data_IF_678420868482
#
_entry.id   IF_678420868482
#
_cell.length_a   1.000
_cell.length_b   1.000
_cell.length_c   1.000
_cell.angle_alpha   90.00
_cell.angle_beta   90.00
_cell.angle_gamma   90.00
#
_symmetry.space_group_name_H-M   'P 1'
#
loop_
_entity.id
_entity.type
_entity.pdbx_description
1 polymer ?
#
# COMPACT_ATOMS: atom_id res chain seq x y z
N UNK A 1 32.32 5.65 -4.48
CA UNK A 1 31.48 5.16 -5.57
C UNK A 1 30.07 4.90 -5.19
N UNK A 2 29.41 5.42 -4.98
CA UNK A 2 28.26 5.33 -4.79
C UNK A 2 27.27 3.96 -5.49
N UNK A 3 27.74 2.83 -5.33
CA UNK A 3 26.80 1.92 -5.98
C UNK A 3 25.33 2.10 -6.17
N UNK A 4 25.16 2.46 -7.43
CA UNK A 4 23.60 2.67 -7.95
C UNK A 4 22.90 1.55 -8.00
N UNK A 5 21.81 1.24 -7.51
CA UNK A 5 21.07 0.28 -7.09
C UNK A 5 21.02 -0.48 -5.65
N UNK A 6 22.26 -0.05 -4.99
CA UNK A 6 22.83 -0.88 -3.52
C UNK A 6 21.73 -0.60 -2.18
N UNK A 7 20.34 0.45 -2.46
CA UNK A 7 19.23 1.02 -1.35
C UNK A 7 18.41 0.97 -1.78
N UNK A 8 17.40 0.97 -1.28
CA UNK A 8 16.00 1.37 -1.53
C UNK A 8 15.49 2.26 -1.87
N UNK A 9 16.31 3.66 -0.84
CA UNK A 9 16.17 4.72 -0.95
C UNK A 9 16.16 5.57 -1.78
N UNK A 10 15.44 6.81 -2.05
CA UNK A 10 14.89 6.91 -3.36
C UNK A 10 16.26 7.73 -4.69
N UNK A 11 17.29 7.74 -3.78
CA UNK A 11 18.31 8.27 -4.44
C UNK A 11 18.84 7.39 -5.03
N UNK A 12 18.52 6.20 -4.90
CA UNK A 12 18.79 5.01 -5.58
C UNK A 12 18.42 4.69 -6.88
N UNK A 13 17.00 5.05 -7.10
CA UNK A 13 16.31 5.07 -7.98
C UNK A 13 16.75 5.57 -9.65
N UNK A 14 16.26 5.90 -10.74
CA UNK A 14 16.86 6.49 -11.74
C UNK A 14 16.12 7.98 -11.44
N UNK A 15 17.28 9.02 -11.30
CA UNK A 15 16.93 10.72 -11.51
C UNK A 15 16.11 11.02 -12.17
N UNK A 16 16.06 10.57 -13.57
CA UNK A 16 15.02 11.54 -14.48
C UNK A 16 13.73 10.56 -14.22
N UNK A 17 13.13 10.30 -13.32
CA UNK A 17 11.89 9.55 -12.73
C UNK A 17 11.54 10.86 -12.01
N UNK A 18 10.01 10.97 -12.23
CA UNK A 18 9.33 11.95 -11.80
C UNK A 18 8.76 11.22 -10.13
N UNK A 19 8.30 12.24 -9.17
CA UNK A 19 8.65 11.71 -7.50
C UNK A 19 7.01 10.65 -7.55
N UNK A 20 6.33 10.99 -8.28
CA UNK A 20 5.26 9.89 -8.44
C UNK A 20 5.62 8.50 -9.23
N UNK A 21 6.39 8.66 -9.87
CA UNK A 21 6.85 7.56 -10.71
C UNK A 21 7.78 6.65 -9.96
N UNK A 22 9.11 7.27 -8.73
CA UNK A 22 9.50 7.45 -8.11
C UNK A 22 8.68 6.08 -7.03
N UNK A 23 7.43 6.49 -6.74
CA UNK A 23 6.34 5.79 -5.55
C UNK A 23 6.18 4.80 -6.34
N UNK A 24 5.74 4.96 -7.65
CA UNK A 24 5.40 3.56 -8.72
C UNK A 24 6.52 2.27 -8.91
N UNK A 25 7.67 2.76 -8.96
CA UNK A 25 9.05 2.04 -9.54
C UNK A 25 9.11 1.18 -8.35
N UNK A 26 9.26 -0.43 -8.67
CA UNK A 26 9.61 -1.57 -7.57
C UNK A 26 11.07 -2.56 -8.19
N UNK A 27 11.88 -2.60 -7.25
CA UNK A 27 13.30 -3.80 -7.95
C UNK A 27 12.89 -5.07 -7.74
N UNK A 28 13.47 -5.56 -8.86
CA UNK A 28 13.34 -7.01 -9.48
C UNK A 28 14.72 -7.21 -9.23
N UNK A 29 14.98 -8.62 -9.76
CA UNK A 29 16.35 -9.42 -9.70
C UNK A 29 16.56 -8.49 -11.51
N UNK A 30 16.12 -7.61 -12.18
CA UNK A 30 16.47 -7.51 -14.02
C UNK A 30 16.82 -5.51 -13.60
N UNK A 31 16.65 -5.19 -12.12
CA UNK A 31 16.78 -4.04 -11.89
C UNK A 31 15.53 -3.32 -11.17
N UNK A 32 15.08 -1.59 -11.85
CA UNK A 32 14.08 -0.77 -11.71
C UNK A 32 12.66 -1.25 -12.36
N UNK A 33 11.73 -1.40 -12.27
CA UNK A 33 10.95 -2.30 -12.95
C UNK A 33 9.72 -1.26 -12.84
N UNK A 34 8.27 -1.24 -13.79
CA UNK A 34 6.93 -0.26 -13.39
C UNK A 34 6.33 -1.06 -14.40
N UNK A 35 4.88 -1.51 -13.80
CA UNK A 35 4.08 -1.79 -14.62
C UNK A 35 3.17 -0.90 -15.96
N UNK A 36 3.33 -1.47 -16.56
CA UNK A 36 2.57 -0.47 -17.88
C UNK A 36 0.96 -0.42 -17.25
N UNK A 37 0.40 0.23 -18.74
CA UNK A 37 -1.44 0.46 -18.72
C UNK A 37 -1.93 -0.58 -18.54
N UNK A 38 -1.26 -2.42 -18.91
CA UNK A 38 -1.48 -3.55 -18.89
C UNK A 38 -0.88 -4.08 -18.28
N UNK A 39 -0.58 -3.80 -17.07
CA UNK A 39 0.04 -4.81 -15.57
C UNK A 39 1.02 -5.38 -16.61
N UNK A 40 1.82 -5.27 -17.59
CA UNK A 40 3.25 -5.75 -17.61
C UNK A 40 4.27 -5.06 -17.34
N UNK A 41 5.47 -5.87 -16.34
CA UNK A 41 6.85 -5.53 -16.09
C UNK A 41 7.61 -4.56 -17.57
N UNK A 42 7.80 -3.57 -17.20
CA UNK A 42 8.82 -2.78 -17.99
C UNK A 42 9.68 -2.14 -16.93
N UNK A 43 11.04 -2.51 -17.54
CA UNK A 43 12.48 -2.27 -17.39
C UNK A 43 12.93 -1.20 -17.28
N UNK A 44 12.97 0.12 -16.47
CA UNK A 44 13.17 1.07 -16.27
C UNK A 44 15.11 1.27 -16.24
N UNK A 45 15.04 0.47 -15.28
CA UNK A 45 16.78 1.14 -15.64
C UNK A 45 17.22 -0.43 -15.28
N UNK A 46 18.12 -1.36 -16.08
CA UNK A 46 18.24 -2.73 -15.74
C UNK A 46 19.96 -2.51 -14.60
N UNK A 47 19.84 -3.28 -13.45
CA UNK A 47 20.27 -3.80 -12.51
C UNK A 47 20.39 -5.14 -12.04
N UNK A 48 21.63 -6.09 -12.71
CA UNK A 48 21.35 -7.53 -11.98
C UNK A 48 21.34 -7.78 -10.91
N UNK A 49 20.57 -8.38 -10.26
CA UNK A 49 20.31 -8.70 -8.92
C UNK A 49 19.77 -7.89 -7.86
N UNK A 50 19.22 -6.51 -8.40
CA UNK A 50 19.01 -5.28 -7.62
C UNK A 50 17.81 -6.26 -6.56
N UNK A 51 17.16 -6.44 -6.29
CA UNK A 51 15.91 -7.17 -5.21
C UNK A 51 16.88 -7.74 -4.35
N UNK A 52 18.12 -8.33 -4.56
CA UNK A 52 18.84 -9.57 -3.90
C UNK A 52 19.84 -8.52 -2.81
N UNK A 53 20.17 -7.22 -3.38
CA UNK A 53 21.57 -6.66 -3.24
C UNK A 53 21.04 -5.43 -2.25
N UNK A 54 19.23 -4.90 -2.14
CA UNK A 54 18.75 -3.56 -1.44
C UNK A 54 18.35 -4.75 -0.22
N UNK A 55 17.80 -3.77 1.13
CA UNK A 55 17.45 -4.56 2.42
C UNK A 55 15.90 -5.24 1.66
N UNK A 56 15.22 -5.47 2.40
CA UNK A 56 13.89 -5.99 2.83
C UNK A 56 12.43 -4.87 2.55
N UNK A 57 11.53 -5.25 1.83
CA UNK A 57 10.99 -4.30 1.01
C UNK A 57 9.88 -2.92 1.87
N UNK A 58 9.98 -2.09 1.48
CA UNK A 58 9.42 -1.20 2.46
C UNK A 58 7.86 -0.20 1.73
N UNK A 59 7.43 0.27 2.61
CA UNK A 59 6.11 0.77 2.10
C UNK A 59 6.41 2.33 1.23
N UNK A 60 6.49 2.28 -0.10
CA UNK A 60 6.52 3.33 -0.49
C UNK A 60 5.24 4.50 -0.12
N UNK A 61 3.90 4.04 -0.43
CA UNK A 61 2.46 4.84 -0.40
C UNK A 61 1.62 4.07 -0.09
N UNK A 62 0.65 4.77 0.56
CA UNK A 62 -1.21 4.44 1.27
C UNK A 62 -1.87 5.29 0.30
N UNK A 63 -2.70 4.39 0.13
CA UNK A 63 -4.08 5.38 -1.02
C UNK A 63 -5.02 4.70 -0.72
N UNK A 64 -6.28 4.87 -0.96
CA UNK A 64 -7.90 4.13 -0.87
C UNK A 64 -8.02 3.93 -2.55
N UNK A 65 -8.18 3.20 -2.84
CA UNK A 65 -9.20 2.73 -4.14
C UNK A 65 -10.33 2.95 -4.44
N UNK A 66 -10.30 4.33 -4.85
CA UNK A 66 -11.59 5.03 -5.04
C UNK A 66 -11.51 6.77 -4.20
N UNK A 67 -12.21 7.80 -4.35
CA UNK A 67 -12.42 8.70 -3.97
C UNK A 67 -13.37 9.18 -2.98
N UNK A 68 -14.39 8.40 -3.19
CA UNK A 68 -15.89 8.17 -2.37
C UNK A 68 -16.60 6.76 -2.01
N UNK A 69 -17.19 6.84 -1.20
CA UNK A 69 -17.85 5.66 -0.54
C UNK A 69 -19.15 6.05 -0.12
N UNK A 70 -20.23 4.81 -1.38
CA UNK A 70 -21.39 5.06 -0.52
C UNK A 70 -21.92 4.49 0.15
N UNK A 71 -22.76 5.30 1.48
CA UNK A 71 -23.30 4.10 2.73
C UNK A 71 -24.49 4.04 2.62
N UNK A 72 -25.11 4.45 1.86
CA UNK A 72 -26.49 3.57 1.75
C UNK A 72 -26.80 2.22 1.07
N UNK A 73 -25.11 2.36 -0.30
CA UNK A 73 -25.47 0.68 -0.46
C UNK A 73 -24.67 -0.26 0.00
N UNK A 74 -23.26 0.36 1.15
CA UNK A 74 -22.70 -0.08 2.01
C UNK A 74 -21.45 -1.05 0.69
N UNK A 75 -20.63 -1.61 1.33
CA UNK A 75 -20.06 -2.26 0.13
C UNK A 75 -18.53 -2.25 0.87
N UNK A 76 -17.30 -2.22 -0.22
CA UNK A 76 -15.98 -1.99 0.53
C UNK A 76 -15.13 -1.29 -0.03
N UNK A 77 -14.77 -1.05 1.59
CA UNK A 77 -13.22 0.64 1.68
C UNK A 77 -11.88 -0.51 1.33
N UNK A 78 -11.26 -0.31 -0.12
CA UNK A 78 -9.83 -0.70 -0.18
C UNK A 78 -8.84 0.51 -0.32
N UNK A 79 -8.31 -0.30 0.59
CA UNK A 79 -6.77 0.61 1.10
C UNK A 79 -5.40 -0.23 0.10
N UNK A 80 -5.17 0.34 -0.62
CA UNK A 80 -3.50 -0.23 -1.39
C UNK A 80 -2.44 0.38 -0.72
N UNK A 81 -1.68 -0.66 -0.39
CA UNK A 81 -0.01 -0.04 0.00
C UNK A 81 0.88 -0.97 -0.87
N UNK A 82 1.62 0.34 -1.45
CA UNK A 82 2.24 0.38 -2.77
C UNK A 82 4.47 -0.07 -2.07
N UNK A 83 4.71 -1.08 -2.17
CA UNK A 83 6.08 -1.72 -1.61
C UNK A 83 7.28 -1.16 -2.97
N UNK A 84 8.58 -0.94 -2.33
CA UNK A 84 9.66 -0.91 -3.36
C UNK A 84 10.06 -2.05 -3.87
N UNK A 85 9.30 -3.26 -3.79
CA UNK A 85 10.07 -4.72 -3.97
C UNK A 85 8.28 -5.47 -3.73
N UNK A 86 8.53 -6.64 -4.54
CA UNK A 86 7.67 -7.53 -4.52
C UNK A 86 7.39 -8.14 -3.34
N UNK A 87 6.23 -8.38 -2.03
CA UNK A 87 6.00 -9.31 -1.05
C UNK A 87 4.99 -10.16 -0.79
N UNK A 88 5.16 -11.29 0.14
CA UNK A 88 5.20 -12.76 0.07
C UNK A 88 4.42 -12.47 1.22
N UNK A 89 2.52 -12.57 1.61
CA UNK A 89 2.02 -12.19 2.79
C UNK A 89 1.72 -13.75 2.94
N UNK A 90 1.46 -14.29 4.52
CA UNK A 90 0.92 -15.01 5.04
C UNK A 90 0.39 -14.31 6.31
N UNK A 91 -1.10 -15.16 6.65
CA UNK A 91 -2.14 -14.76 7.50
C UNK A 91 -2.78 -13.48 6.61
N UNK A 92 -3.70 -12.68 8.37
CA UNK A 92 -4.08 -11.96 7.96
C UNK A 92 -3.78 -10.52 8.50
N UNK A 93 -2.93 -9.89 8.11
CA UNK A 93 -2.71 -8.15 8.75
C UNK A 93 -3.35 -7.17 8.16
N UNK A 94 -3.39 -6.29 9.03
CA UNK A 94 -4.43 -5.67 9.16
C UNK A 94 -4.14 -3.90 9.39
N UNK A 95 -4.37 -2.96 9.09
CA UNK A 95 -4.50 -1.99 9.09
C UNK A 95 -5.91 -1.02 10.10
N UNK A 96 -5.26 0.27 10.33
CA UNK A 96 -6.71 1.08 10.78
C UNK A 96 -6.88 1.87 9.37
N UNK A 97 -8.12 2.42 9.57
CA UNK A 97 -8.55 3.60 8.75
C UNK A 97 -9.27 4.77 9.57
N UNK A 98 -8.93 6.06 9.77
CA UNK A 98 -9.05 6.87 10.90
C UNK A 98 -10.34 7.46 9.69
N UNK A 99 -11.92 7.43 10.53
CA UNK A 99 -12.86 8.00 10.76
C UNK A 99 -12.75 9.78 11.50
N UNK A 100 -13.15 11.04 10.48
CA UNK A 100 -13.04 12.11 11.08
C UNK A 100 -14.81 12.11 11.88
N UNK A 101 -15.75 11.12 11.73
CA UNK A 101 -16.84 11.28 12.41
C UNK A 101 -17.67 12.93 11.90
N UNK A 102 -17.61 13.08 10.69
CA UNK A 102 -17.80 14.28 10.28
C UNK A 102 -19.49 14.49 10.26
N UNK A 103 -19.82 13.22 9.86
CA UNK A 103 -21.09 13.02 9.63
C UNK A 103 -21.98 12.19 10.81
N UNK A 104 -21.30 11.99 11.71
CA UNK A 104 -21.75 11.58 12.98
C UNK A 104 -22.15 10.51 13.05
N UNK A 105 -20.72 9.37 12.15
CA UNK A 105 -20.25 8.01 11.88
C UNK A 105 -19.91 7.68 13.33
N UNK A 106 -20.43 6.37 14.07
CA UNK A 106 -19.95 5.83 15.56
C UNK A 106 -18.79 5.37 15.55
N UNK A 107 -17.82 4.98 14.61
CA UNK A 107 -16.54 4.54 14.85
C UNK A 107 -15.50 5.21 14.16
N UNK A 108 -14.23 5.50 15.19
CA UNK A 108 -13.07 6.68 15.18
C UNK A 108 -12.31 6.12 14.24
N UNK A 109 -12.23 4.51 14.30
CA UNK A 109 -11.54 3.93 13.46
C UNK A 109 -11.69 2.68 12.79
N UNK A 110 -11.75 2.44 11.58
CA UNK A 110 -12.34 1.05 10.91
C UNK A 110 -11.24 0.03 10.64
N UNK A 111 -11.33 -1.45 10.97
CA UNK A 111 -10.00 -2.47 11.00
C UNK A 111 -10.30 -2.82 9.30
N UNK A 112 -8.77 -2.26 8.32
CA UNK A 112 -8.87 -3.47 7.26
C UNK A 112 -8.04 -4.57 7.02
N UNK A 113 -8.53 -5.46 6.56
CA UNK A 113 -7.98 -7.24 6.75
C UNK A 113 -7.23 -7.30 5.33
N UNK A 114 -5.92 -7.38 4.98
CA UNK A 114 -5.67 -8.55 4.22
C UNK A 114 -6.25 -8.73 3.29
N UNK A 115 -6.35 -8.57 1.81
CA UNK A 115 -7.31 -8.79 0.34
C UNK A 115 -6.65 -9.69 -0.52
N UNK A 116 -5.60 -9.12 -0.93
CA UNK A 116 -4.94 -9.41 -1.68
C UNK A 116 -3.76 -8.98 -2.62
N UNK A 117 -3.08 -9.26 -3.37
CA UNK A 117 -1.62 -8.58 -3.73
C UNK A 117 -0.48 -9.67 -3.20
N UNK A 118 -0.49 -10.72 -2.78
CA UNK A 118 0.53 -11.18 -2.36
C UNK A 118 1.56 -11.53 -3.29
N UNK A 119 3.11 -11.69 -3.51
CA UNK A 119 3.63 -12.40 -4.81
C UNK A 119 3.68 -11.08 -5.91
N UNK A 120 3.20 -9.78 -5.37
CA UNK A 120 3.20 -8.49 -5.70
C UNK A 120 3.76 -7.26 -5.19
N UNK A 121 4.06 -6.00 -5.64
CA UNK A 121 4.42 -4.76 -4.97
C UNK A 121 3.14 -4.02 -4.30
N UNK A 122 2.14 -4.51 -4.71
CA UNK A 122 1.07 -3.56 -4.10
C UNK A 122 0.05 -4.87 -3.18
N UNK A 123 -0.34 -4.50 -2.22
CA UNK A 123 -1.23 -4.90 -1.34
C UNK A 123 -2.05 -4.12 -1.47
N UNK A 124 -3.45 -5.34 -0.98
CA UNK A 124 -4.70 -4.39 -0.67
C UNK A 124 -5.20 -4.64 0.64
N UNK A 125 -6.01 -3.89 1.45
CA UNK A 125 -6.30 -3.93 2.41
C UNK A 125 -7.80 -3.59 2.27
N UNK A 126 -9.00 -4.49 3.31
CA UNK A 126 -10.26 -4.27 2.68
C UNK A 126 -10.65 -4.04 4.18
N UNK A 127 -11.66 -2.97 4.50
CA UNK A 127 -12.95 -2.88 5.37
C UNK A 127 -14.09 -3.04 4.50
N UNK A 128 -15.36 -4.11 4.76
CA UNK A 128 -16.52 -3.81 4.68
C UNK A 128 -17.52 -3.70 5.39
N UNK A 129 -18.44 -2.70 4.63
CA UNK A 129 -19.39 -1.81 5.58
C UNK A 129 -20.60 -2.21 4.85
N UNK A 130 -21.64 -2.82 6.11
CA UNK A 130 -22.95 -3.55 5.80
C UNK A 130 -23.68 -2.13 4.95
N UNK A 131 -25.25 -2.42 3.95
CA UNK A 131 -25.68 -1.57 3.90
C UNK A 131 -26.67 -0.79 5.24
N UNK A 132 -26.61 0.50 4.91
CA UNK A 132 -26.85 1.64 6.33
C UNK A 132 -26.35 1.32 7.41
N UNK A 133 -24.70 1.27 7.29
CA UNK A 133 -23.85 1.03 7.90
C UNK A 133 -23.98 2.14 9.04
N UNK A 134 -23.80 1.84 10.76
CA UNK A 134 -23.81 3.09 11.31
C UNK A 134 -22.88 3.23 11.98
N UNK A 135 -21.39 2.95 11.53
CA UNK A 135 -19.77 2.81 11.71
C UNK A 135 -19.38 4.03 10.84
N UNK A 136 -20.09 4.18 9.81
CA UNK A 136 -19.82 5.11 8.64
C UNK A 136 -20.96 6.19 8.25
N UNK A 137 -20.86 7.58 8.55
CA UNK A 137 -22.29 8.36 8.02
C UNK A 137 -21.76 9.24 6.68
N UNK A 138 -22.82 9.56 5.99
CA UNK A 138 -22.22 10.42 5.12
C UNK A 138 -21.80 11.76 5.55
N UNK A 139 -20.85 12.63 4.84
CA UNK A 139 -19.88 13.71 5.26
C UNK A 139 -19.04 13.39 6.01
N UNK A 140 -18.96 12.03 6.52
CA UNK A 140 -17.45 11.18 7.40
C UNK A 140 -16.17 11.59 6.18
N UNK A 141 -15.52 11.75 6.59
CA UNK A 141 -14.17 11.50 5.82
C UNK A 141 -13.17 10.85 6.65
N UNK A 142 -12.79 9.49 5.61
CA UNK A 142 -11.70 8.58 6.00
C UNK A 142 -10.59 9.02 5.47
N UNK A 143 -9.89 8.83 6.75
CA UNK A 143 -7.86 8.59 6.00
C UNK A 143 -6.73 7.97 6.27
N UNK A 144 -6.06 7.80 6.02
CA UNK A 144 -4.76 6.76 6.58
C UNK A 144 -3.38 7.68 7.24
N UNK A 145 -3.89 7.27 8.56
CA UNK A 145 -2.77 7.72 9.51
C UNK A 145 -1.37 6.72 9.38
N UNK A 146 0.13 7.62 9.40
CA UNK A 146 1.26 6.58 9.51
C UNK A 146 0.98 5.54 10.82
N UNK A 147 1.02 4.39 10.63
CA UNK A 147 0.89 3.19 11.49
C UNK A 147 1.89 2.47 11.04
N UNK A 148 1.86 1.25 11.83
CA UNK A 148 2.47 -0.05 11.45
C UNK A 148 0.98 -0.86 11.26
N UNK A 149 1.67 -2.02 10.37
CA UNK A 149 0.63 -3.15 9.96
C UNK A 149 0.70 -3.99 10.86
N UNK A 150 -0.59 -4.43 11.43
CA UNK A 150 -0.55 -4.92 12.33
C UNK A 150 -0.90 -6.74 11.95
N UNK A 151 0.17 -7.21 11.79
CA UNK A 151 0.20 -8.54 11.43
C UNK A 151 -0.27 -9.37 12.12
N UNK A 152 -1.10 -9.46 13.00
CA UNK A 152 -1.85 -10.65 13.50
C UNK A 152 -1.34 -12.49 13.77
N UNK A 153 0.30 -12.68 13.65
CA UNK A 153 0.63 -13.50 13.66
C UNK A 153 1.08 -13.92 12.72
N UNK A 154 0.67 -13.37 11.31
CA UNK A 154 1.12 -13.37 9.95
C UNK A 154 2.49 -13.35 9.97
N UNK A 155 2.83 -12.94 8.22
CA UNK A 155 4.43 -12.30 7.93
C UNK A 155 4.28 -11.62 6.78
N UNK A 156 5.18 -10.23 6.26
CA UNK A 156 5.42 -9.98 5.47
C UNK A 156 6.47 -10.09 4.56
N UNK A 157 7.30 -10.75 3.70
CA UNK A 157 8.68 -10.85 3.45
C UNK A 157 8.50 -10.57 2.25
N UNK A 158 9.89 -10.05 1.83
CA UNK A 158 10.08 -9.59 0.18
C UNK A 158 10.31 -11.35 -0.16
N UNK A 159 9.82 -11.25 -1.78
CA UNK A 159 9.41 -11.95 -2.43
C UNK A 159 10.65 -12.74 -2.75
N UNK A 160 10.86 -14.25 -2.62
CA UNK A 160 12.22 -14.69 -2.61
C UNK A 160 13.14 -14.68 -2.03
N UNK A 161 13.28 -13.75 -0.67
CA UNK A 161 14.11 -14.11 0.23
C UNK A 161 12.86 -14.65 1.58
N UNK A 162 14.22 -14.73 2.53
CA UNK A 162 13.57 -14.81 3.91
C UNK A 162 13.11 -13.56 4.73
N UNK A 163 13.49 -12.32 4.08
CA UNK A 163 13.90 -10.79 4.72
C UNK A 163 12.17 -10.53 5.38
N UNK A 164 12.42 -9.78 6.56
CA UNK A 164 10.88 -9.10 6.41
C UNK A 164 11.00 -8.12 5.83
N UNK A 165 9.74 -7.51 5.66
CA UNK A 165 9.29 -6.34 4.73
C UNK A 165 8.98 -5.15 6.31
N UNK A 166 9.80 -4.42 5.45
CA UNK A 166 8.83 -2.94 6.59
C UNK A 166 7.72 -3.46 6.94
N UNK A 167 6.57 -2.31 7.78
CA UNK A 167 6.00 -2.57 8.43
C UNK A 167 5.13 -0.85 8.56
N UNK A 168 6.17 0.03 8.46
CA UNK A 168 5.55 1.43 8.67
C UNK A 168 4.73 1.70 7.46
N UNK A 169 3.44 2.10 7.68
CA UNK A 169 2.96 2.56 6.61
C UNK A 169 2.55 4.05 6.52
N UNK A 170 2.96 4.87 5.47
CA UNK A 170 3.24 6.20 5.71
C UNK A 170 1.94 6.81 5.65
N UNK A 171 1.96 8.22 6.15
CA UNK A 171 0.54 8.84 5.97
C UNK A 171 -0.37 8.70 4.85
N UNK A 172 -1.17 8.57 4.23
CA UNK A 172 -2.03 8.36 2.91
C UNK A 172 -2.04 9.99 2.55
N UNK A 173 -1.62 10.34 0.81
CA UNK A 173 -2.35 11.55 0.66
C UNK A 173 -3.07 12.45 0.28
N UNK A 174 -4.42 11.22 0.30
CA UNK A 174 -5.33 11.60 -0.46
C UNK A 174 -6.26 10.90 1.14
N UNK A 175 -7.60 11.73 1.06
CA UNK A 175 -9.09 11.21 1.99
C UNK A 175 -9.98 10.43 1.22
N UNK A 176 -11.37 10.21 1.75
CA UNK A 176 -12.64 9.15 0.77
C UNK A 176 -13.24 9.87 1.74
N UNK A 177 -14.16 10.49 0.53
CA UNK A 177 -15.32 10.89 1.61
C UNK A 177 -16.61 10.06 1.37
N UNK A 178 -17.44 9.81 2.33
CA UNK A 178 -18.55 9.29 2.55
C UNK A 178 -19.83 9.34 2.28
N UNK A 179 -20.61 9.34 1.26
CA UNK A 179 -21.51 10.07 0.72
C UNK A 179 -22.44 9.08 0.99
N UNK A 180 -24.23 10.10 0.51
CA UNK A 180 -25.59 9.23 0.97
C UNK A 180 -25.64 8.29 -0.13
#
# INVERSE_FOLDING_TARGET
MALWGNTDADEAKPKWLTSAQKADVFATDKGWVQLNGKGLEEVICSIGGLSTAIAGADINTSAFVGAAFDVSAGGNIDVRLTFNEKVTVTGSPTIAITNSQAGGGSAASLTATYQSGSSSNKLVFRHTIGAAGSTVSADDVLSIAGQNIALAGGTIKDTGTTVNSGVAVPAGTATMTAVA
#
